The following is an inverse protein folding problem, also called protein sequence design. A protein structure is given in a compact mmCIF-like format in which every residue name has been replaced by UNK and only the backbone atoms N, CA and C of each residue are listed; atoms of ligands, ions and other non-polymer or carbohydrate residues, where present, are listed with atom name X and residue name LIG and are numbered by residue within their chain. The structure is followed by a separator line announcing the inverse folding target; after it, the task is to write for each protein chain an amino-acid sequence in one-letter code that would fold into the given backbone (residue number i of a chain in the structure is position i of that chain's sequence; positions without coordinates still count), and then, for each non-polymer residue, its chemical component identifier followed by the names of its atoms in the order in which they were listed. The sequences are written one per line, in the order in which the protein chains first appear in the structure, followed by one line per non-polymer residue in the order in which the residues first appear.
data_IF_381030846792
#
_entry.id   IF_381030846792
#
_cell.length_a   1.000
_cell.length_b   1.000
_cell.length_c   1.000
_cell.angle_alpha   90.00
_cell.angle_beta   90.00
_cell.angle_gamma   90.00
#
_symmetry.space_group_name_H-M   'P 1'
#
loop_
_entity.id
_entity.type
_entity.pdbx_description
1 polymer ?
#
# COMPACT_ATOMS: atom_id res chain seq x y z
N UNK A 1 23.42 0.96 -9.79
CA UNK A 1 21.59 -0.02 -9.78
C UNK A 1 21.42 -1.12 -9.51
N UNK A 2 21.20 -1.78 -8.54
CA UNK A 2 20.75 -2.74 -7.59
C UNK A 2 19.31 -3.39 -8.61
N UNK A 3 20.08 -5.08 -9.51
CA UNK A 3 18.67 -5.62 -9.82
C UNK A 3 17.28 -5.51 -8.79
N UNK A 4 16.32 -4.31 -9.00
CA UNK A 4 15.17 -4.98 -8.49
C UNK A 4 14.76 -6.30 -8.25
N UNK A 5 14.55 -7.28 -7.49
CA UNK A 5 14.66 -8.62 -7.30
C UNK A 5 13.10 -8.54 -8.04
N UNK A 6 12.90 -9.56 -8.92
CA UNK A 6 11.41 -9.86 -9.62
C UNK A 6 10.25 -10.40 -8.71
N UNK A 7 9.70 -9.89 -8.51
CA UNK A 7 8.35 -9.54 -7.10
C UNK A 7 7.82 -10.94 -7.84
N UNK A 8 7.36 -11.39 -6.75
CA UNK A 8 6.65 -13.13 -6.89
C UNK A 8 5.45 -12.77 -7.53
N UNK A 9 5.09 -13.72 -8.36
CA UNK A 9 3.36 -13.29 -9.03
C UNK A 9 2.71 -14.74 -8.94
N UNK A 10 1.26 -14.63 -8.86
CA UNK A 10 0.48 -15.86 -8.80
C UNK A 10 -0.86 -14.95 -9.76
N UNK A 11 -1.47 -16.16 -10.11
CA UNK A 11 -2.94 -15.91 -10.96
C UNK A 11 -3.72 -16.70 -9.99
N UNK A 12 -5.13 -15.98 -9.80
CA UNK A 12 -6.15 -16.91 -8.98
C UNK A 12 -7.31 -16.23 -9.80
N UNK A 13 -8.31 -17.69 -9.74
CA UNK A 13 -9.44 -16.58 -9.56
C UNK A 13 -10.13 -15.78 -8.73
N UNK A 14 -11.28 -14.99 -9.29
CA UNK A 14 -11.79 -14.25 -8.18
C UNK A 14 -12.41 -14.72 -7.13
N UNK A 15 -12.76 -16.02 -7.56
CA UNK A 15 -13.75 -16.66 -6.33
C UNK A 15 -12.46 -17.17 -4.92
N UNK A 16 -11.58 -17.70 -5.77
CA UNK A 16 -10.61 -18.39 -4.97
C UNK A 16 -10.02 -17.23 -3.64
N UNK A 17 -9.60 -15.84 -3.52
CA UNK A 17 -9.94 -14.91 -2.81
C UNK A 17 -11.14 -14.97 -1.52
N UNK A 18 -11.84 -15.21 -1.68
CA UNK A 18 -13.19 -15.32 -1.33
C UNK A 18 -13.13 -16.30 -0.20
N UNK A 19 -12.75 -17.31 -1.02
CA UNK A 19 -12.88 -18.65 0.13
C UNK A 19 -11.73 -19.11 0.81
N UNK A 20 -10.50 -17.84 0.64
CA UNK A 20 -9.28 -17.98 1.18
C UNK A 20 -9.85 -16.97 2.85
N UNK A 21 -11.06 -16.22 2.43
CA UNK A 21 -11.21 -15.16 3.74
C UNK A 21 -12.05 -16.28 4.20
N UNK A 22 -13.07 -16.99 3.08
CA UNK A 22 -13.77 -17.51 4.31
C UNK A 22 -13.78 -18.92 5.06
N UNK A 23 -12.63 -19.96 4.58
CA UNK A 23 -11.54 -20.71 5.60
C UNK A 23 -11.35 -19.71 6.63
N UNK A 24 -10.67 -18.96 6.68
CA UNK A 24 -10.27 -18.03 8.34
C UNK A 24 -11.97 -17.82 9.26
N UNK A 25 -13.06 -17.92 8.40
CA UNK A 25 -13.87 -18.06 9.51
C UNK A 25 -14.52 -19.22 9.54
N UNK A 26 -14.26 -20.14 8.97
CA UNK A 26 -14.71 -21.63 9.10
C UNK A 26 -13.60 -22.00 10.74
N UNK A 27 -12.81 -21.88 10.43
CA UNK A 27 -11.54 -22.32 11.69
C UNK A 27 -10.39 -21.15 12.15
N UNK A 28 -9.74 -21.32 13.14
CA UNK A 28 -8.82 -20.48 13.60
C UNK A 28 -7.29 -21.15 12.71
N UNK A 29 -7.39 -21.51 12.29
CA UNK A 29 -6.65 -22.85 11.25
C UNK A 29 -6.02 -22.21 9.96
N UNK A 30 -5.09 -22.95 9.70
CA UNK A 30 -4.66 -22.76 8.02
C UNK A 30 -6.39 -23.47 7.19
N UNK A 31 -6.35 -22.79 5.66
CA UNK A 31 -7.48 -23.71 4.63
C UNK A 31 -7.43 -24.85 4.94
N UNK A 32 -8.40 -25.93 4.80
CA UNK A 32 -8.19 -27.09 4.55
C UNK A 32 -7.78 -27.71 3.05
N UNK A 33 -8.23 -26.49 2.41
CA UNK A 33 -7.85 -26.78 0.48
C UNK A 33 -6.43 -26.83 0.40
N UNK A 34 -6.19 -27.81 0.08
CA UNK A 34 -4.50 -27.45 -0.41
C UNK A 34 -4.00 -26.70 -1.21
N UNK A 35 -4.62 -26.26 -1.93
CA UNK A 35 -4.50 -24.82 -3.13
C UNK A 35 -4.53 -23.83 -2.34
N UNK A 36 -5.71 -22.89 -1.60
CA UNK A 36 -5.91 -22.22 -0.72
C UNK A 36 -5.27 -21.79 0.46
N UNK A 37 -4.52 -23.31 1.05
CA UNK A 37 -3.48 -23.12 2.25
C UNK A 37 -1.74 -22.82 1.18
N UNK A 38 -1.66 -23.23 0.04
CA UNK A 38 -0.49 -22.78 -1.10
C UNK A 38 -0.63 -21.34 -1.20
N UNK A 39 -2.16 -20.95 -1.24
CA UNK A 39 -1.66 -18.72 -1.50
C UNK A 39 -1.44 -18.92 -0.63
N UNK A 40 -2.45 -18.66 0.45
CA UNK A 40 -2.29 -18.19 2.53
C UNK A 40 -1.08 -18.19 2.82
N UNK A 41 0.01 -19.30 2.27
CA UNK A 41 1.42 -19.62 2.46
C UNK A 41 2.25 -18.80 1.86
N UNK A 42 1.96 -18.36 0.34
CA UNK A 42 2.84 -17.47 -0.60
C UNK A 42 2.63 -15.99 -0.13
N UNK A 43 1.21 -15.79 -0.01
CA UNK A 43 1.09 -14.52 0.48
C UNK A 43 1.56 -13.84 1.65
N UNK A 44 1.53 -14.77 2.65
CA UNK A 44 2.11 -14.49 4.20
C UNK A 44 3.79 -14.63 4.18
N UNK A 45 4.38 -14.82 3.37
CA UNK A 45 5.60 -14.96 2.74
C UNK A 45 6.02 -13.73 1.96
N UNK A 46 5.39 -13.48 1.25
CA UNK A 46 5.42 -12.16 0.52
C UNK A 46 4.27 -11.75 0.24
N UNK A 47 3.85 -10.54 0.72
CA UNK A 47 2.65 -10.30 1.33
C UNK A 47 1.63 -9.08 0.11
N UNK A 48 3.31 -8.17 -0.33
CA UNK A 48 2.83 -7.46 -1.38
C UNK A 48 3.37 -8.03 -2.96
N UNK A 49 3.32 -9.19 -2.97
CA UNK A 49 3.57 -10.43 -4.15
C UNK A 49 1.89 -9.81 -5.21
N UNK A 50 2.92 -9.87 -6.51
CA UNK A 50 1.71 -9.71 -7.25
C UNK A 50 0.32 -11.00 -7.31
N UNK A 51 -0.59 -10.35 -7.57
CA UNK A 51 -2.09 -11.12 -7.88
C UNK A 51 -2.70 -10.57 -8.74
N UNK A 52 -2.84 -11.42 -10.24
CA UNK A 52 -3.41 -11.14 -11.15
C UNK A 52 -4.74 -11.85 -10.89
N UNK A 53 -5.63 -11.21 -11.15
CA UNK A 53 -7.38 -11.84 -10.99
C UNK A 53 -7.47 -12.80 -12.61
N UNK A 54 -7.70 -13.93 -12.66
CA UNK A 54 -7.66 -14.48 -14.05
C UNK A 54 -9.61 -15.20 -14.07
N UNK A 55 -10.46 -14.97 -15.13
CA UNK A 55 -11.52 -15.62 -15.03
C UNK A 55 -11.83 -15.85 -16.49
N UNK A 56 -12.80 -16.67 -17.22
CA UNK A 56 -13.31 -16.67 -18.74
C UNK A 56 -14.39 -15.88 -18.95
N UNK A 57 -13.53 -14.69 -19.74
CA UNK A 57 -14.50 -13.33 -20.04
C UNK A 57 -13.96 -13.52 -21.54
N UNK A 58 -14.96 -14.06 -22.31
CA UNK A 58 -14.22 -14.39 -24.02
C UNK A 58 -14.67 -13.25 -24.74
N UNK A 59 -15.35 -12.29 -24.64
CA UNK A 59 -16.76 -11.40 -25.27
C UNK A 59 -15.77 -10.87 -26.00
N UNK A 60 -16.62 -9.74 -26.55
CA UNK A 60 -15.56 -8.43 -27.67
C UNK A 60 -14.26 -8.44 -27.18
N UNK A 61 -13.78 -8.34 -26.59
CA UNK A 61 -12.17 -8.10 -25.62
C UNK A 61 -11.11 -9.03 -25.52
N UNK A 62 -12.23 -10.94 -25.28
CA UNK A 62 -11.42 -11.67 -25.27
C UNK A 62 -10.41 -11.29 -23.57
N UNK A 63 -10.73 -10.69 -23.52
CA UNK A 63 -10.19 -10.23 -21.81
C UNK A 63 -9.35 -11.16 -21.64
N UNK A 64 -9.44 -12.80 -21.21
CA UNK A 64 -9.09 -14.08 -20.81
C UNK A 64 -9.58 -14.88 -20.86
N UNK A 65 -9.33 -15.89 -21.02
CA UNK A 65 -10.31 -17.64 -20.85
C UNK A 65 -9.16 -18.53 -20.64
N UNK A 66 -9.00 -18.81 -19.09
CA UNK A 66 -7.61 -20.05 -18.73
C UNK A 66 -8.61 -21.05 -18.72
N UNK A 67 -10.15 -21.56 -19.08
CA UNK A 67 -10.71 -22.47 -18.93
C UNK A 67 -11.07 -22.83 -17.50
N UNK A 68 -11.76 -23.90 -17.95
CA UNK A 68 -12.74 -24.52 -16.71
C UNK A 68 -11.86 -25.26 -15.65
N UNK A 69 -10.40 -25.36 -15.89
CA UNK A 69 -9.80 -26.95 -15.24
C UNK A 69 -9.96 -26.31 -13.59
N UNK A 70 -10.18 -25.12 -13.58
CA UNK A 70 -10.20 -24.60 -11.63
C UNK A 70 -11.72 -24.06 -11.11
N UNK A 71 -12.66 -24.82 -12.07
CA UNK A 71 -14.25 -24.15 -12.14
C UNK A 71 -14.74 -25.73 -10.17
N UNK A 72 -15.36 -24.41 -9.80
CA UNK A 72 -16.18 -25.39 -8.80
C UNK A 72 -17.41 -26.36 -9.33
N UNK A 73 -17.69 -27.53 -8.75
CA UNK A 73 -18.93 -28.50 -8.90
C UNK A 73 -20.24 -27.41 -9.33
N UNK A 74 -20.31 -26.77 -9.04
CA UNK A 74 -21.65 -25.44 -9.29
C UNK A 74 -21.90 -25.47 -10.64
N UNK A 75 -20.95 -25.63 -11.74
CA UNK A 75 -20.66 -25.09 -12.98
C UNK A 75 -20.12 -23.96 -13.94
N UNK A 76 -19.83 -24.30 -15.33
CA UNK A 76 -19.47 -22.98 -15.85
C UNK A 76 -20.01 -21.94 -15.66
N UNK A 77 -20.99 -21.70 -15.77
CA UNK A 77 -22.10 -20.39 -15.71
C UNK A 77 -22.06 -19.63 -14.73
N UNK A 78 -21.92 -20.54 -13.26
CA UNK A 78 -22.08 -20.51 -12.10
C UNK A 78 -20.72 -19.53 -11.82
N UNK A 79 -19.75 -20.30 -11.98
CA UNK A 79 -18.22 -19.89 -12.00
C UNK A 79 -17.98 -18.88 -12.45
N UNK A 80 -18.10 -18.63 -13.56
CA UNK A 80 -17.78 -17.57 -14.48
C UNK A 80 -18.88 -16.01 -14.14
N UNK A 81 -20.25 -16.24 -13.68
CA UNK A 81 -20.84 -15.45 -13.15
C UNK A 81 -20.27 -14.58 -11.79
N UNK A 82 -20.07 -15.83 -11.02
CA UNK A 82 -19.20 -15.66 -9.53
C UNK A 82 -18.45 -14.70 -9.86
N UNK A 83 -17.19 -15.08 -10.51
CA UNK A 83 -16.00 -14.40 -10.86
C UNK A 83 -16.36 -12.84 -11.32
N UNK A 84 -16.86 -12.88 -12.74
CA UNK A 84 -17.43 -11.35 -13.18
C UNK A 84 -17.83 -10.61 -11.81
N UNK A 85 -19.12 -11.07 -11.01
CA UNK A 85 -19.62 -10.16 -9.75
C UNK A 85 -18.53 -9.69 -8.98
N UNK A 86 -17.79 -10.62 -8.57
CA UNK A 86 -16.51 -9.88 -7.60
C UNK A 86 -15.83 -9.06 -8.43
N UNK A 87 -15.26 -9.39 -9.70
CA UNK A 87 -14.58 -8.12 -10.29
C UNK A 87 -15.52 -6.95 -10.70
N UNK A 88 -16.68 -7.14 -10.45
CA UNK A 88 -17.59 -5.64 -10.76
C UNK A 88 -17.78 -4.99 -9.33
N UNK A 89 -17.88 -5.32 -7.95
CA UNK A 89 -17.68 -4.95 -6.84
C UNK A 89 -16.53 -4.27 -6.63
N UNK A 90 -15.51 -5.16 -7.13
CA UNK A 90 -14.28 -4.60 -7.13
C UNK A 90 -13.78 -3.34 -8.02
N UNK A 91 -14.14 -3.60 -9.12
CA UNK A 91 -14.32 -2.53 -10.00
C UNK A 91 -13.17 -2.41 -10.27
N UNK A 92 -13.00 -3.92 -10.92
CA UNK A 92 -11.50 -4.05 -12.19
C UNK A 92 -11.50 -4.91 -13.15
N UNK A 93 -11.27 -4.77 -13.60
CA UNK A 93 -11.06 -6.01 -15.30
C UNK A 93 -10.75 -7.04 -15.58
N UNK A 94 -11.31 -8.24 -15.60
CA UNK A 94 -10.02 -9.20 -15.96
C UNK A 94 -8.59 -9.16 -16.26
N UNK A 95 -7.87 -9.99 -15.63
CA UNK A 95 -6.01 -9.70 -15.26
C UNK A 95 -5.63 -8.54 -14.61
N UNK A 96 -6.55 -7.79 -14.33
CA UNK A 96 -5.92 -7.04 -12.94
C UNK A 96 -5.28 -7.41 -12.03
N UNK A 97 -3.85 -6.79 -12.30
CA UNK A 97 -2.77 -7.28 -11.07
C UNK A 97 -2.41 -6.35 -9.93
N UNK A 98 -2.96 -6.69 -8.50
CA UNK A 98 -2.50 -6.00 -7.48
C UNK A 98 -1.55 -6.46 -6.46
N UNK A 99 -0.78 -6.14 -5.80
CA UNK A 99 -0.62 -6.46 -4.78
C UNK A 99 -1.39 -7.31 -3.47
N UNK A 100 -0.84 -8.83 -3.44
CA UNK A 100 -1.91 -8.97 -2.31
C UNK A 100 -2.63 -8.63 -1.49
N UNK A 101 -2.05 -7.84 -0.51
CA UNK A 101 -2.25 -6.92 0.53
C UNK A 101 -3.49 -6.21 0.09
N UNK A 102 -2.72 -5.34 -0.23
CA UNK A 102 -3.98 -4.65 -1.37
C UNK A 102 -5.17 -5.15 -1.84
N UNK A 103 -5.02 -6.55 -2.94
CA UNK A 103 -6.16 -7.19 -2.91
C UNK A 103 -7.39 -7.47 -1.80
N UNK A 104 -6.29 -7.60 -1.01
CA UNK A 104 -7.32 -8.55 0.59
C UNK A 104 -7.74 -7.09 1.41
N UNK A 105 -7.30 -5.84 1.59
CA UNK A 105 -7.84 -5.27 1.82
C UNK A 105 -9.02 -4.59 0.91
N UNK A 106 -8.85 -4.44 -0.27
CA UNK A 106 -9.77 -4.22 -1.11
C UNK A 106 -10.92 -4.93 -1.18
N UNK A 107 -10.70 -6.27 -0.72
CA UNK A 107 -12.13 -7.85 -0.21
C UNK A 107 -12.47 -7.46 0.87
N UNK A 108 -12.27 -7.27 1.36
CA UNK A 108 -12.45 -7.09 3.10
C UNK A 108 -12.93 -5.71 3.38
N UNK A 109 -13.24 -4.68 2.30
CA UNK A 109 -13.56 -3.16 2.88
C UNK A 109 -14.96 -3.48 1.77
N UNK A 110 -14.59 -3.80 0.57
CA UNK A 110 -15.98 -3.51 -0.58
C UNK A 110 -17.03 -4.81 -0.27
N UNK A 111 -16.49 -5.78 0.39
CA UNK A 111 -17.34 -7.25 0.44
C UNK A 111 -17.92 -7.58 1.63
N UNK A 112 -18.44 -6.62 2.24
CA UNK A 112 -18.96 -7.31 3.78
C UNK A 112 -19.56 -8.59 4.28
N UNK A 113 -20.35 -9.56 2.57
CA UNK A 113 -21.02 -10.47 2.59
C UNK A 113 -20.85 -11.14 0.98
N UNK A 114 -20.99 -12.54 1.00
CA UNK A 114 -21.21 -13.28 -0.17
C UNK A 114 -22.40 -13.41 -0.64
N UNK A 115 -23.56 -12.91 0.15
CA UNK A 115 -24.79 -13.63 -0.31
C UNK A 115 -24.90 -12.45 -1.81
N UNK A 116 -25.87 -12.80 -3.05
CA UNK A 116 -25.91 -12.63 -3.76
C UNK A 116 -24.41 -12.49 -4.79
N UNK A 117 -23.66 -13.21 -4.44
CA UNK A 117 -22.60 -13.54 -4.94
C UNK A 117 -22.06 -15.56 -4.91
N UNK A 118 -21.78 -16.00 -3.62
CA UNK A 118 -21.76 -17.33 -3.78
C UNK A 118 -22.63 -18.42 -3.51
N UNK A 119 -23.95 -17.80 -3.13
CA UNK A 119 -25.01 -18.02 -2.99
C UNK A 119 -26.06 -17.13 -3.03
N UNK A 120 -27.14 -16.80 -3.71
CA UNK A 120 -28.33 -16.87 -4.10
C UNK A 120 -29.56 -16.90 -3.20
N UNK A 121 -30.18 -15.54 -2.99
CA UNK A 121 -32.10 -16.00 -2.38
C UNK A 121 -32.93 -16.76 -2.97
N UNK A 122 -33.11 -16.62 -4.20
CA UNK A 122 -33.81 -17.90 -4.92
C UNK A 122 -33.12 -18.59 -6.06
N UNK A 123 -33.44 -19.83 -5.67
CA UNK A 123 -32.81 -21.19 -6.82
C UNK A 123 -33.02 -21.14 -7.95
N UNK A 124 -32.81 -20.77 -9.06
CA UNK A 124 -33.88 -20.99 -10.74
C UNK A 124 -33.50 -22.29 -10.97
N UNK A 125 -32.45 -22.45 -11.06
CA UNK A 125 -31.93 -24.23 -12.02
C UNK A 125 -30.68 -24.69 -10.67
N UNK A 126 -30.50 -26.18 -11.18
CA UNK A 126 -29.74 -26.89 -10.25
C UNK A 126 -28.13 -26.12 -10.43
N UNK A 127 -27.50 -25.78 -11.38
CA UNK A 127 -26.44 -25.02 -11.65
C UNK A 127 -26.40 -23.51 -10.72
N UNK A 128 -27.39 -22.90 -10.17
CA UNK A 128 -27.63 -21.67 -9.48
C UNK A 128 -27.78 -21.87 -7.85
N UNK A 129 -27.82 -22.90 -7.83
CA UNK A 129 -28.19 -23.43 -6.27
C UNK A 129 -26.80 -22.40 -5.26
N UNK A 130 -25.58 -22.54 -6.17
CA UNK A 130 -24.40 -21.70 -5.33
C UNK A 130 -23.82 -22.99 -4.53
N UNK A 131 -22.79 -21.86 -3.85
CA UNK A 131 -22.02 -22.85 -2.62
C UNK A 131 -22.38 -23.10 -1.59
N UNK A 132 -22.13 -24.66 -1.12
CA UNK A 132 -22.87 -24.48 0.02
C UNK A 132 -22.68 -24.46 1.21
N UNK A 133 -21.43 -23.38 1.47
CA UNK A 133 -20.96 -22.58 2.22
C UNK A 133 -21.57 -20.99 2.31
N UNK A 134 -22.17 -20.90 1.34
CA UNK A 134 -22.27 -19.34 1.17
C UNK A 134 -22.86 -18.67 2.40
N UNK A 135 -24.07 -19.67 3.21
CA UNK A 135 -24.97 -19.19 4.40
C UNK A 135 -24.35 -19.87 5.49
N UNK A 136 -23.34 -20.10 5.37
CA UNK A 136 -22.71 -20.73 6.67
C UNK A 136 -22.02 -19.63 7.60
N UNK A 137 -21.92 -18.47 7.52
CA UNK A 137 -21.46 -17.17 7.94
C UNK A 137 -20.05 -17.38 7.98
N UNK A 138 -19.27 -18.02 7.69
CA UNK A 138 -17.97 -18.73 7.72
C UNK A 138 -17.19 -17.06 7.15
N UNK A 139 -17.79 -16.37 6.02
CA UNK A 139 -17.16 -15.36 5.33
C UNK A 139 -17.30 -14.24 5.63
N UNK A 140 -18.47 -13.61 6.52
CA UNK A 140 -18.44 -13.00 7.72
C UNK A 140 -17.66 -12.90 8.63
N UNK A 141 -17.59 -14.13 9.31
CA UNK A 141 -16.84 -14.33 10.02
C UNK A 141 -15.27 -13.85 10.17
N UNK A 142 -15.07 -14.76 8.85
CA UNK A 142 -13.25 -14.31 8.37
C UNK A 142 -13.11 -12.81 7.76
N UNK A 143 -14.02 -11.87 7.83
CA UNK A 143 -13.89 -10.92 7.45
C UNK A 143 -13.87 -10.18 8.22
N UNK A 144 -14.51 -9.94 9.68
CA UNK A 144 -14.56 -9.64 10.70
C UNK A 144 -13.13 -10.11 11.43
N UNK A 145 -12.01 -10.89 11.17
CA UNK A 145 -10.58 -10.61 11.50
C UNK A 145 -10.09 -9.69 10.53
N UNK A 146 -9.99 -8.95 9.94
CA UNK A 146 -9.20 -8.28 8.77
C UNK A 146 -8.10 -8.57 8.54
N UNK A 147 -7.33 -7.62 7.67
CA UNK A 147 -6.35 -7.91 7.04
C UNK A 147 -5.36 -8.70 7.93
N UNK A 148 -4.93 -8.34 8.84
CA UNK A 148 -3.88 -9.05 9.92
C UNK A 148 -3.66 -10.47 10.30
N UNK A 149 -5.17 -10.84 9.70
CA UNK A 149 -5.44 -12.75 9.47
C UNK A 149 -4.62 -13.35 8.63
N UNK A 150 -4.79 -12.26 7.53
CA UNK A 150 -4.11 -12.66 5.93
C UNK A 150 -2.81 -12.42 6.18
N UNK A 151 -2.36 -10.73 6.43
CA UNK A 151 -1.15 -10.45 6.51
C UNK A 151 -0.69 -10.03 7.47
N UNK A 152 0.02 -10.67 8.28
CA UNK A 152 0.82 -9.92 10.05
C UNK A 152 0.74 -8.78 10.01
N UNK A 153 1.00 -7.65 10.80
CA UNK A 153 1.66 -6.16 10.43
C UNK A 153 3.54 -6.93 10.86
N UNK A 154 3.97 -5.66 10.75
CA UNK A 154 5.49 -6.08 11.48
C UNK A 154 5.54 -6.41 12.36
N UNK A 155 6.17 -7.37 13.16
CA UNK A 155 6.73 -7.13 14.57
C UNK A 155 7.17 -5.84 15.03
N UNK A 156 7.04 -5.30 16.26
CA UNK A 156 7.05 -4.12 16.71
C UNK A 156 8.86 -4.35 17.31
N UNK A 157 9.34 -5.39 17.73
CA UNK A 157 10.86 -5.76 18.04
C UNK A 157 11.45 -5.53 16.37
N UNK A 158 10.86 -6.17 15.97
CA UNK A 158 11.98 -5.81 14.45
C UNK A 158 11.86 -4.34 14.55
N UNK A 159 10.87 -3.70 14.19
CA UNK A 159 11.17 -2.33 13.74
C UNK A 159 11.69 -1.09 14.91
N UNK A 160 11.84 -1.71 16.11
CA UNK A 160 12.23 -0.83 16.70
C UNK A 160 14.15 -1.20 16.92
N UNK A 161 14.28 -2.12 16.29
CA UNK A 161 15.62 -2.61 16.08
C UNK A 161 16.01 -2.52 14.73
N UNK A 162 15.41 -1.81 13.76
CA UNK A 162 15.12 -1.45 12.39
C UNK A 162 15.19 0.00 12.98
N UNK A 163 14.73 1.02 13.94
CA UNK A 163 14.56 2.16 14.04
C UNK A 163 16.37 2.29 14.59
N UNK A 164 17.08 1.71 15.69
CA UNK A 164 18.15 1.73 15.91
C UNK A 164 19.39 1.89 15.14
N UNK A 165 19.31 0.42 14.28
CA UNK A 165 20.20 0.75 13.04
C UNK A 165 20.22 1.67 12.24
N UNK A 166 18.79 2.33 11.35
CA UNK A 166 18.63 3.01 10.41
C UNK A 166 19.04 4.26 11.05
N UNK A 167 18.39 4.69 12.56
CA UNK A 167 20.07 5.96 12.72
C UNK A 167 21.26 6.10 13.11
N UNK A 168 21.45 5.08 13.33
CA UNK A 168 23.30 4.70 13.51
C UNK A 168 23.35 4.84 12.00
N UNK A 169 22.53 4.32 11.05
CA UNK A 169 23.36 4.31 9.50
C UNK A 169 23.08 6.21 9.53
N UNK A 170 22.29 6.65 9.31
CA UNK A 170 21.63 7.93 8.96
C UNK A 170 22.92 9.17 10.08
N UNK A 171 23.33 8.93 10.74
CA UNK A 171 24.12 9.18 11.77
C UNK A 171 25.56 9.64 11.07
N UNK A 172 26.25 8.22 10.58
CA UNK A 172 27.50 8.08 10.17
C UNK A 172 27.37 8.05 8.54
N UNK A 173 26.29 8.56 7.96
CA UNK A 173 26.06 8.43 6.52
C UNK A 173 27.07 9.93 5.78
N UNK A 174 27.73 10.11 4.72
CA UNK A 174 28.46 11.28 4.14
C UNK A 174 27.39 12.20 3.72
N UNK A 175 26.04 11.04 3.23
CA UNK A 175 24.95 11.90 2.53
C UNK A 175 23.80 10.96 3.02
N UNK A 176 22.94 11.40 3.45
CA UNK A 176 21.81 11.21 4.07
C UNK A 176 20.15 10.60 2.77
N UNK A 177 20.10 9.71 2.31
CA UNK A 177 19.26 9.08 1.30
C UNK A 177 17.94 9.62 2.03
N UNK A 178 16.83 10.42 1.38
CA UNK A 178 15.87 10.58 2.12
C UNK A 178 14.75 10.56 0.50
N UNK A 179 13.63 10.37 0.32
CA UNK A 179 12.13 10.60 -0.53
C UNK A 179 12.42 11.40 -0.96
N UNK A 180 11.96 12.35 -1.93
CA UNK A 180 11.71 14.30 -2.11
C UNK A 180 10.63 14.18 -0.86
N UNK A 181 9.55 13.57 -1.13
CA UNK A 181 8.04 14.13 -0.70
C UNK A 181 7.84 14.11 0.73
N UNK A 182 9.26 13.21 1.03
CA UNK A 182 9.09 13.33 2.51
C UNK A 182 9.83 13.98 3.48
N UNK A 183 10.41 15.04 2.78
CA UNK A 183 11.28 16.08 3.26
C UNK A 183 9.74 17.39 3.28
N UNK A 184 8.49 17.23 2.91
CA UNK A 184 7.31 17.93 2.93
C UNK A 184 7.11 17.58 4.35
N UNK A 185 6.70 16.11 4.53
CA UNK A 185 6.36 15.28 5.63
C UNK A 185 6.65 16.00 6.62
N UNK A 186 8.83 15.82 6.56
CA UNK A 186 9.92 16.51 7.82
C UNK A 186 8.83 18.19 8.61
N UNK A 187 8.77 18.73 7.69
CA UNK A 187 8.46 20.06 7.80
C UNK A 187 6.75 19.86 8.09
N UNK A 188 6.03 19.64 8.20
CA UNK A 188 4.83 19.39 8.53
C UNK A 188 4.20 18.65 9.73
N UNK A 189 5.36 17.32 10.22
CA UNK A 189 5.66 16.56 11.39
C UNK A 189 6.46 18.36 12.17
N UNK A 190 7.29 18.54 11.97
CA UNK A 190 7.68 19.14 12.84
C UNK A 190 7.26 20.66 12.82
N UNK A 191 6.00 21.17 12.13
CA UNK A 191 5.00 22.29 12.44
C UNK A 191 4.24 22.09 13.47
N UNK A 192 3.09 20.69 13.03
CA UNK A 192 2.96 19.84 14.08
C UNK A 192 2.96 19.86 15.64
N UNK A 193 4.59 20.00 16.05
CA UNK A 193 5.41 19.92 17.32
C UNK A 193 5.66 18.17 17.57
N UNK A 194 5.21 17.40 16.25
CA UNK A 194 6.37 16.48 16.22
C UNK A 194 7.89 16.47 16.44
N UNK A 195 8.35 15.76 17.74
CA UNK A 195 10.15 15.35 18.07
C UNK A 195 10.44 14.51 18.24
N UNK A 196 11.74 14.16 18.08
CA UNK A 196 12.16 12.76 19.05
C UNK A 196 11.86 12.59 20.55
N UNK A 197 11.52 11.05 20.56
CA UNK A 197 11.90 9.94 19.59
C UNK A 197 10.46 9.82 18.57
N UNK A 198 10.79 9.10 17.53
CA UNK A 198 9.49 9.12 16.97
C UNK A 198 9.36 7.69 16.43
N UNK A 199 8.47 6.89 17.01
CA UNK A 199 8.26 5.20 16.26
C UNK A 199 8.13 5.10 14.94
N UNK A 200 7.32 5.93 14.39
CA UNK A 200 6.75 5.54 13.11
C UNK A 200 7.65 5.33 11.65
N UNK A 201 8.77 6.40 12.17
CA UNK A 201 10.21 7.15 10.73
C UNK A 201 11.18 7.81 11.24
N UNK A 202 12.30 8.13 11.03
CA UNK A 202 13.60 9.18 11.31
C UNK A 202 13.22 10.36 11.01
N UNK A 203 12.48 11.06 10.74
CA UNK A 203 12.03 11.92 9.95
C UNK A 203 12.11 13.23 10.75
N UNK A 204 11.66 13.20 12.38
CA UNK A 204 11.89 13.94 13.54
C UNK A 204 13.57 13.82 13.77
N UNK A 205 13.87 12.89 14.00
CA UNK A 205 15.42 12.51 14.15
C UNK A 205 16.20 13.49 13.40
N UNK A 206 16.12 13.16 11.90
CA UNK A 206 16.70 14.05 11.05
C UNK A 206 16.49 15.28 10.92
N UNK A 207 15.12 16.14 10.85
CA UNK A 207 15.43 17.19 11.02
C UNK A 207 15.82 17.82 12.63
N UNK A 208 16.11 17.26 13.44
CA UNK A 208 16.92 17.52 14.44
C UNK A 208 18.61 17.38 14.50
N UNK A 209 18.89 16.47 13.38
CA UNK A 209 20.59 16.21 13.17
C UNK A 209 20.57 17.58 12.25
N UNK A 210 20.11 17.79 11.25
CA UNK A 210 20.63 19.20 9.90
C UNK A 210 20.47 20.08 10.82
N UNK A 211 19.39 20.38 11.95
CA UNK A 211 19.15 21.85 12.98
C UNK A 211 20.51 22.03 13.63
N UNK A 212 21.40 20.94 13.80
CA UNK A 212 22.63 21.30 14.37
C UNK A 212 24.01 21.08 13.15
N UNK A 213 23.45 20.34 11.88
CA UNK A 213 24.76 20.29 10.87
C UNK A 213 23.67 20.54 9.76
N UNK A 214 23.71 21.85 9.23
CA UNK A 214 23.28 22.43 8.29
C UNK A 214 23.86 21.83 6.92
N UNK A 215 24.66 21.49 7.09
CA UNK A 215 25.49 21.59 5.93
C UNK A 215 26.00 19.81 5.85
N UNK A 216 25.21 18.73 6.55
CA UNK A 216 24.91 17.11 5.88
C UNK A 216 24.35 17.58 4.72
N UNK A 217 24.46 16.56 4.06
CA UNK A 217 24.46 16.30 2.62
C UNK A 217 23.02 15.61 2.34
N UNK A 218 22.46 15.89 1.45
CA UNK A 218 20.92 15.04 1.15
C UNK A 218 21.06 14.48 -0.09
N UNK A 219 21.23 13.10 -0.11
CA UNK A 219 20.75 12.68 -1.08
C UNK A 219 19.19 12.09 -2.08
N UNK A 220 18.58 12.63 -2.94
CA UNK A 220 16.57 12.43 -3.30
C UNK A 220 16.97 11.70 -3.60
N UNK A 221 16.57 10.14 -2.90
CA UNK A 221 16.39 8.77 -2.96
C UNK A 221 14.85 8.34 -3.80
N UNK A 222 14.67 7.40 -4.96
CA UNK A 222 13.97 6.95 -5.00
C UNK A 222 13.59 5.43 -4.26
N UNK A 223 11.85 5.56 -3.81
CA UNK A 223 10.95 4.69 -3.16
C UNK A 223 11.91 4.86 -1.62
N UNK A 224 11.50 3.66 -0.59
CA UNK A 224 11.51 3.82 1.02
C UNK A 224 12.51 3.11 0.99
N UNK A 225 13.43 4.39 1.74
CA UNK A 225 14.91 4.26 1.83
C UNK A 225 14.95 4.02 3.05
N UNK A 226 16.19 3.24 3.27
CA UNK A 226 16.35 2.68 4.69
C UNK A 226 16.46 3.63 6.29
N UNK A 227 16.93 4.55 5.45
CA UNK A 227 17.72 5.94 6.71
C UNK A 227 16.14 6.67 7.30
N UNK A 228 15.54 6.30 6.70
CA UNK A 228 13.86 7.36 7.04
C UNK A 228 12.85 5.97 7.37
N UNK A 229 12.61 4.98 6.55
CA UNK A 229 11.73 4.37 6.34
C UNK A 229 11.86 2.99 7.12
N UNK A 230 12.77 3.07 7.59
CA UNK A 230 13.48 1.68 8.09
C UNK A 230 12.42 1.15 9.64
N UNK A 231 12.10 2.00 10.47
CA UNK A 231 11.14 1.78 11.31
C UNK A 231 9.49 1.67 11.07
N UNK A 232 9.15 1.68 9.67
CA UNK A 232 8.08 2.08 9.18
C UNK A 232 7.15 0.47 8.70
N UNK A 233 6.41 0.17 9.63
CA UNK A 233 5.23 -0.76 9.82
C UNK A 233 4.67 -1.19 7.84
N UNK A 234 5.08 0.07 7.02
CA UNK A 234 4.38 0.12 5.70
C UNK A 234 5.68 -0.57 4.82
N UNK A 235 7.32 -0.42 5.46
CA UNK A 235 7.97 -0.28 4.32
C UNK A 235 8.52 -2.28 4.11
N UNK A 236 8.33 -2.29 3.23
CA UNK A 236 8.85 -3.36 2.16
C UNK A 236 10.44 -3.85 1.73
N UNK A 237 10.69 -4.24 3.28
CA UNK A 237 12.20 -4.39 3.03
C UNK A 237 13.12 -4.64 1.87
N UNK A 238 12.62 -5.96 1.26
CA UNK A 238 12.87 -6.66 0.26
C UNK A 238 12.98 -5.53 -0.92
N UNK A 239 12.32 -4.91 -1.34
CA UNK A 239 11.83 -3.89 -2.45
C UNK A 239 12.60 -2.43 -2.31
N UNK A 240 12.91 -2.45 -1.03
CA UNK A 240 13.01 -0.62 -1.02
C UNK A 240 11.94 0.21 -1.56
N UNK A 241 10.56 -0.51 -0.97
CA UNK A 241 9.29 -0.40 -1.37
C UNK A 241 8.50 0.30 -0.21
N UNK A 242 7.44 0.82 -0.33
CA UNK A 242 6.24 1.06 0.50
C UNK A 242 4.57 0.84 0.20
N UNK A 243 4.14 0.32 0.98
CA UNK A 243 2.23 0.03 0.59
C UNK A 243 1.65 0.66 1.76
N UNK A 244 1.74 2.08 1.79
CA UNK A 244 1.10 3.19 2.26
C UNK A 244 -0.22 3.07 1.79
N UNK A 245 -0.99 3.43 2.97
CA UNK A 245 -2.28 4.11 3.14
C UNK A 245 -3.40 2.80 3.19
N UNK A 246 -4.39 2.96 3.73
CA UNK A 246 -5.78 2.33 4.25
C UNK A 246 -5.57 1.25 3.12
N UNK A 247 -5.72 1.20 1.64
CA UNK A 247 -5.89 -0.35 0.97
C UNK A 247 -4.66 -0.49 0.53
N UNK A 248 -3.48 0.33 0.44
CA UNK A 248 -2.47 -0.15 0.14
C UNK A 248 -2.12 0.65 -1.27
N UNK A 249 -1.49 1.41 -1.86
CA UNK A 249 -1.08 2.04 -3.12
C UNK A 249 -0.67 1.39 -4.00
N UNK A 250 -0.04 0.18 -3.45
CA UNK A 250 1.75 -0.48 -4.17
C UNK A 250 2.82 0.76 -4.47
N UNK A 251 2.66 1.98 -3.43
CA UNK A 251 3.23 3.04 -3.40
C UNK A 251 2.83 4.15 -4.70
N UNK A 252 2.20 3.85 -5.44
CA UNK A 252 1.93 4.82 -6.55
C UNK A 252 1.46 6.40 -6.67
N UNK A 253 0.60 6.41 -4.99
CA UNK A 253 0.80 7.90 -5.02
C UNK A 253 1.69 8.31 -4.31
N UNK A 254 2.98 7.67 -3.53
CA UNK A 254 3.96 8.22 -3.48
C UNK A 254 4.54 8.41 -4.37
N UNK A 255 5.40 7.52 -5.65
CA UNK A 255 5.95 7.96 -6.53
C UNK A 255 5.42 9.22 -7.30
N UNK A 256 4.10 9.50 -7.47
CA UNK A 256 3.76 10.54 -8.17
C UNK A 256 3.59 11.58 -7.19
N UNK A 257 3.69 11.79 -5.98
CA UNK A 257 4.51 12.82 -5.09
C UNK A 257 5.44 13.28 -4.69
N UNK A 258 6.64 12.02 -5.01
CA UNK A 258 8.58 12.35 -5.11
C UNK A 258 8.32 13.05 -6.89
N UNK A 259 7.67 12.46 -7.46
CA UNK A 259 7.84 13.26 -9.16
C UNK A 259 7.18 14.86 -9.10
N UNK A 260 6.55 14.72 -8.86
CA UNK A 260 5.47 16.12 -8.19
C UNK A 260 6.78 17.63 -7.62
N UNK A 261 7.02 16.46 -6.44
CA UNK A 261 8.20 17.50 -5.85
C UNK A 261 9.38 17.82 -6.23
N UNK A 262 9.94 16.56 -7.00
CA UNK A 262 11.18 16.88 -8.00
C UNK A 262 10.95 17.83 -9.10
N UNK A 263 9.84 17.65 -9.71
CA UNK A 263 9.61 18.68 -11.11
C UNK A 263 9.16 20.60 -10.34
N UNK A 264 8.62 20.29 -9.24
CA UNK A 264 8.52 21.64 -8.98
C UNK A 264 10.23 22.12 -8.26
N UNK A 265 11.10 21.40 -7.39
CA UNK A 265 12.29 21.90 -7.10
C UNK A 265 13.20 22.23 -8.37
N UNK A 266 13.07 21.82 -9.26
CA UNK A 266 13.68 21.35 -10.90
C UNK A 266 14.90 20.60 -10.54
N UNK A 267 14.33 19.32 -9.86
CA UNK A 267 15.99 18.46 -9.30
C UNK A 267 15.32 16.85 -9.81
N UNK A 268 16.55 15.94 -9.79
CA UNK A 268 16.35 14.42 -10.20
C UNK A 268 16.32 13.98 -8.99
N UNK A 269 16.19 12.60 -9.25
CA UNK A 269 16.31 11.66 -8.22
C UNK A 269 18.31 11.21 -8.27
N UNK A 270 18.62 11.25 -7.13
CA UNK A 270 19.70 11.26 -6.65
C UNK A 270 20.80 12.58 -6.77
N UNK A 271 20.09 13.59 -6.77
CA UNK A 271 20.60 14.89 -6.56
C UNK A 271 21.08 14.99 -4.93
N UNK A 272 22.35 15.57 -5.11
CA UNK A 272 22.98 15.20 -3.74
C UNK A 272 23.24 17.22 -3.27
N UNK A 273 23.08 17.35 -2.47
CA UNK A 273 23.32 18.65 -1.81
C UNK A 273 22.83 19.01 -0.40
N UNK A 274 23.32 20.03 0.05
CA UNK A 274 23.45 20.08 1.85
C UNK A 274 21.99 20.65 1.82
N UNK A 275 21.49 19.84 3.43
CA UNK A 275 20.33 20.01 3.70
C UNK A 275 19.56 21.71 3.72
N UNK A 276 20.66 22.77 4.14
CA UNK A 276 20.64 24.01 4.61
C UNK A 276 19.95 24.31 3.22
N UNK A 277 20.46 24.14 2.14
CA UNK A 277 19.99 24.70 0.12
C UNK A 277 19.20 23.82 -0.07
N UNK A 278 18.67 22.73 0.13
CA UNK A 278 17.58 21.99 -0.21
C UNK A 278 16.58 22.51 0.29
N UNK A 279 16.16 22.69 2.00
CA UNK A 279 15.56 23.41 2.66
C UNK A 279 14.93 24.87 2.11
N UNK A 280 15.81 25.39 1.65
CA UNK A 280 15.71 27.20 1.07
C UNK A 280 14.96 26.47 0.05
N UNK A 281 15.39 26.24 -1.13
CA UNK A 281 14.80 25.77 -2.55
C UNK A 281 13.35 25.16 -2.15
N UNK A 282 13.15 23.98 -1.30
CA UNK A 282 11.77 23.67 -0.83
C UNK A 282 10.64 25.43 -0.70
N UNK A 283 10.97 26.02 0.51
CA UNK A 283 10.25 26.83 0.98
C UNK A 283 10.19 28.01 0.22
N UNK A 284 11.43 28.13 -0.68
CA UNK A 284 11.06 28.98 -1.93
C UNK A 284 9.80 28.84 -2.83
N UNK A 285 10.39 27.26 -3.24
CA UNK A 285 9.44 27.28 -4.47
C UNK A 285 8.04 26.41 -3.95
N UNK A 286 8.05 26.02 -2.89
CA UNK A 286 6.69 24.81 -2.53
C UNK A 286 6.19 25.61 -1.17
N UNK A 287 5.45 26.74 -0.90
CA UNK A 287 4.82 27.71 -0.57
C UNK A 287 3.53 27.13 0.39
N UNK A 288 2.87 26.23 -0.65
CA UNK A 288 1.57 25.22 -0.34
C UNK A 288 2.37 23.73 -0.56
N UNK A 289 1.60 22.60 -0.04
CA UNK A 289 1.72 21.29 -0.55
C UNK A 289 0.17 21.24 -1.42
N UNK A 290 -0.41 21.86 -1.73
CA UNK A 290 -1.30 21.31 -2.50
C UNK A 290 -1.15 21.40 -4.18
N UNK A 291 -1.50 20.28 -4.64
CA UNK A 291 -1.00 19.66 -6.17
C UNK A 291 0.50 19.09 -5.97
N UNK A 292 1.32 19.42 -5.17
CA UNK A 292 2.30 19.06 -5.05
C UNK A 292 2.44 17.58 -4.67
N UNK A 293 2.56 17.54 -2.85
CA UNK A 293 2.49 16.20 -2.17
C UNK A 293 1.43 15.88 -1.44
N UNK A 294 0.10 16.67 -1.49
CA UNK A 294 -1.36 16.69 -1.46
C UNK A 294 -1.99 16.35 -2.26
N UNK A 295 -1.66 15.39 -3.10
CA UNK A 295 -2.52 15.21 -4.48
C UNK A 295 -3.80 15.81 -4.54
N UNK A 296 -4.41 16.05 -6.18
CA UNK A 296 -5.39 17.09 -6.39
C UNK A 296 -6.69 15.50 -6.18
N UNK A 297 -7.95 16.04 -6.38
CA UNK A 297 -8.32 15.17 -6.89
C UNK A 297 -9.59 14.20 -5.67
N UNK A 298 -10.75 13.73 -5.71
CA UNK A 298 -11.56 12.85 -4.82
C UNK A 298 -11.40 11.59 -5.57
N UNK A 299 -10.60 10.72 -5.00
CA UNK A 299 -10.62 9.39 -5.47
C UNK A 299 -11.54 8.31 -4.27
N UNK A 300 -12.41 7.53 -4.85
CA UNK A 300 -12.82 6.70 -3.57
C UNK A 300 -12.00 6.66 -3.00
N UNK A 301 -12.56 5.72 -1.66
CA UNK A 301 -11.97 5.24 -0.22
C UNK A 301 -11.07 4.05 -0.85
N UNK A 302 -11.84 3.28 -2.22
CA UNK A 302 -10.93 2.07 -2.29
C UNK A 302 -10.08 2.25 -3.75
N UNK A 303 -9.40 3.29 -3.90
CA UNK A 303 -8.96 3.74 -5.22
C UNK A 303 -7.39 3.32 -4.42
N UNK A 304 -6.40 3.15 -5.29
CA UNK A 304 -4.98 3.12 -5.52
C UNK A 304 -3.95 3.98 -5.18
N UNK A 305 -5.25 5.52 -5.58
CA UNK A 305 -4.88 6.94 -6.23
C UNK A 305 -5.02 7.28 -4.98
N UNK A 306 -5.74 7.18 -4.11
CA UNK A 306 -6.55 7.93 -2.74
C UNK A 306 -5.26 8.23 -1.66
N UNK A 307 -5.03 9.71 -2.22
CA UNK A 307 -4.02 10.04 -1.00
C UNK A 307 -5.05 10.96 0.05
N UNK A 308 -4.73 10.20 1.34
CA UNK A 308 -4.96 10.96 2.45
C UNK A 308 -4.94 12.32 3.22
N UNK A 309 -3.63 12.98 2.64
CA UNK A 309 -3.03 14.29 2.63
C UNK A 309 -3.85 14.88 1.61
N UNK A 310 -4.19 14.86 0.52
CA UNK A 310 -5.26 15.46 -1.03
C UNK A 310 -6.62 15.26 -0.40
N UNK A 311 -7.02 14.48 0.47
CA UNK A 311 -8.23 14.55 0.70
C UNK A 311 -8.72 15.47 1.91
N UNK A 312 -7.73 16.03 2.49
CA UNK A 312 -7.91 17.50 3.46
C UNK A 312 -7.90 18.81 2.55
N UNK A 313 -8.85 19.46 3.67
CA UNK A 313 -8.96 20.72 2.43
C UNK A 313 -7.63 21.87 2.72
N UNK A 314 -7.04 22.03 1.39
CA UNK A 314 -6.13 23.08 1.62
C UNK A 314 -6.14 24.38 2.76
N UNK A 315 -5.71 24.85 3.25
CA UNK A 315 -4.09 24.73 3.55
C UNK A 315 -3.26 23.38 4.73
N UNK A 316 -2.92 22.74 4.49
CA UNK A 316 -2.15 22.18 5.26
C UNK A 316 -1.76 23.14 6.86
N UNK A 317 -2.19 22.71 7.56
CA UNK A 317 -1.85 23.95 8.65
C UNK A 317 -0.18 24.10 9.14
N UNK A 318 0.01 22.57 9.05
CA UNK A 318 1.17 22.34 10.15
C UNK A 318 2.38 22.48 8.97
N UNK A 319 1.94 22.06 7.92
CA UNK A 319 3.36 22.75 6.56
C UNK A 319 3.53 24.05 6.74
N UNK A 320 2.52 24.48 6.41
CA UNK A 320 3.01 26.39 6.82
C UNK A 320 3.51 26.98 7.87
N UNK A 321 3.49 26.26 9.27
CA UNK A 321 4.01 26.32 10.55
C UNK A 321 4.72 26.06 10.33
N UNK A 322 5.31 24.75 10.49
CA UNK A 322 6.81 24.21 9.87
C UNK A 322 7.19 24.85 9.33
N UNK A 323 7.40 25.34 8.02
CA UNK A 323 8.03 26.40 7.15
C UNK A 323 8.68 27.52 7.85
N UNK A 324 8.04 28.11 8.36
CA UNK A 324 7.95 29.21 8.52
C UNK A 324 9.75 29.36 10.04
N UNK A 325 8.67 28.29 10.63
CA UNK A 325 9.63 28.04 12.00
C UNK A 325 10.98 27.52 11.78
N UNK A 326 10.83 26.65 10.69
CA UNK A 326 12.36 25.78 9.68
C UNK A 326 13.19 27.28 9.04
N UNK A 327 12.62 28.04 8.03
CA UNK A 327 13.20 29.23 7.89
C UNK A 327 14.11 30.18 8.92
N UNK A 328 13.49 30.20 9.68
CA UNK A 328 14.37 31.06 10.98
C UNK A 328 15.35 30.08 11.36
N UNK A 329 15.72 28.78 11.66
CA UNK A 329 16.47 28.41 12.40
C UNK A 329 17.62 27.22 11.22
N UNK A 330 17.38 27.58 9.92
CA UNK A 330 18.25 27.06 8.91
C UNK A 330 18.92 28.09 8.02
N UNK A 331 19.15 29.15 8.86
CA UNK A 331 19.28 30.31 8.62
C UNK A 331 21.37 30.05 7.88
#
# INVERSE_FOLDING_TARGET
MSERGKCPSMKLRPYQVLCLVCSLGESDSWPSDEKLKRVMAAVRENPDMSITLVCNAGDVYVYQDPGPAEDTTEGADFNRKRDLDILQKLDLAPGSALPARTLFQLVLQQMPSVAGICGYEVVTAAAWKGCPKAKSGNYEKGQKKGIGAIVPPRPDAEMALDKERSLKDMYAADAVAIRPHILLCAVAQYGGGVRPPFKPDNLPEFIQHILKRPDTLVTLATGADWMMCGPCPSRVPNLSACVCGRIGSGGLYNEAKDLNTLQVLGLTSGTTMPARDLYRLIFERIPSVAGVCALAGSHPGTSVWRDGCGAKADPCPNYAKGRVMLMERLK
#
